data_IF_176610016708
#
_entry.id   IF_176610016708
#
_cell.length_a   1.000
_cell.length_b   1.000
_cell.length_c   1.000
_cell.angle_alpha   90.00
_cell.angle_beta   90.00
_cell.angle_gamma   90.00
#
_symmetry.space_group_name_H-M   'P 1'
#
loop_
_entity.id
_entity.type
_entity.pdbx_description
1 polymer ?
#
# COMPACT_ATOMS: atom_id res chain seq x y z
N UNK A 1 25.57 -14.81 11.92
CA UNK A 1 26.33 -14.21 10.78
C UNK A 1 26.23 -15.07 9.82
N UNK A 2 26.05 -14.55 8.70
CA UNK A 2 26.54 -15.80 7.65
C UNK A 2 27.71 -16.15 7.07
N UNK A 3 28.03 -17.45 7.41
CA UNK A 3 28.95 -18.04 7.18
C UNK A 3 29.67 -18.54 5.77
N UNK A 4 29.01 -18.25 4.75
CA UNK A 4 29.50 -18.26 3.27
C UNK A 4 29.46 -17.22 2.77
N UNK A 5 30.44 -16.79 1.34
CA UNK A 5 30.69 -15.41 0.89
C UNK A 5 29.00 -14.93 0.10
N UNK A 6 28.60 -16.30 -0.48
CA UNK A 6 27.15 -15.97 -1.09
C UNK A 6 26.41 -15.41 0.14
N UNK A 7 26.00 -15.90 1.60
CA UNK A 7 25.29 -15.61 2.62
C UNK A 7 25.14 -13.87 2.78
N UNK A 8 26.44 -13.30 2.98
CA UNK A 8 26.86 -12.04 3.21
C UNK A 8 26.46 -11.27 1.98
N UNK A 9 26.69 -11.67 0.78
CA UNK A 9 26.21 -11.36 -0.48
C UNK A 9 24.68 -11.13 -0.26
N UNK A 10 23.83 -11.96 -0.09
CA UNK A 10 22.56 -12.36 0.26
C UNK A 10 21.87 -11.22 1.17
N UNK A 11 22.53 -10.91 2.59
CA UNK A 11 22.14 -10.27 3.56
C UNK A 11 21.81 -8.83 3.06
N UNK A 12 22.85 -8.24 2.06
CA UNK A 12 22.84 -7.04 1.79
C UNK A 12 21.97 -6.58 0.75
N UNK A 13 21.76 -7.74 0.00
CA UNK A 13 20.81 -7.93 -1.07
C UNK A 13 19.54 -7.29 -0.21
N UNK A 14 19.17 -8.46 0.89
CA UNK A 14 18.01 -8.42 1.55
C UNK A 14 17.73 -7.17 2.40
N UNK A 15 18.41 -6.30 3.00
CA UNK A 15 18.16 -5.55 3.40
C UNK A 15 18.20 -4.68 2.80
N UNK A 16 18.79 -3.97 1.61
CA UNK A 16 18.63 -2.99 0.66
C UNK A 16 17.04 -2.95 -0.01
N UNK A 17 16.60 -4.61 0.19
CA UNK A 17 14.62 -4.56 -0.44
C UNK A 17 14.08 -4.07 0.54
N UNK A 18 14.63 -4.84 1.50
CA UNK A 18 13.29 -4.52 2.98
C UNK A 18 13.34 -3.14 2.93
N UNK A 19 14.40 -2.25 3.14
CA UNK A 19 14.29 -0.61 3.08
C UNK A 19 13.23 -0.21 2.02
N UNK A 20 13.70 -0.98 0.56
CA UNK A 20 12.56 -0.24 -0.12
C UNK A 20 11.39 -0.44 -0.13
N UNK A 21 10.82 -2.07 0.10
CA UNK A 21 9.49 -2.19 0.44
C UNK A 21 8.72 -1.77 1.29
N UNK A 22 9.32 -1.46 2.74
CA UNK A 22 8.75 -1.32 3.85
C UNK A 22 8.35 0.37 3.57
N UNK A 23 9.18 1.26 2.72
CA UNK A 23 9.01 2.13 2.23
C UNK A 23 7.88 2.50 1.75
N UNK A 24 7.70 1.76 0.63
CA UNK A 24 6.52 1.74 -0.36
C UNK A 24 5.10 1.26 0.83
N UNK A 25 5.67 0.20 1.40
CA UNK A 25 4.62 -0.21 2.06
C UNK A 25 4.04 0.63 3.16
N UNK A 26 4.71 1.19 3.58
CA UNK A 26 4.21 2.42 4.88
C UNK A 26 3.55 3.55 4.16
N UNK A 27 3.95 4.17 2.78
CA UNK A 27 3.10 4.66 1.93
C UNK A 27 2.26 4.71 2.00
N UNK A 28 1.90 3.74 1.24
CA UNK A 28 0.35 2.75 0.84
C UNK A 28 -0.43 2.81 2.38
N UNK A 29 0.01 2.31 3.44
CA UNK A 29 -1.30 2.56 4.61
C UNK A 29 -1.36 3.46 4.64
N UNK A 30 -0.28 4.84 4.75
CA UNK A 30 -0.82 6.09 5.30
C UNK A 30 -2.04 6.46 4.62
N UNK A 31 -1.99 6.42 3.06
CA UNK A 31 -2.81 6.95 1.67
C UNK A 31 -4.52 5.82 2.15
N UNK A 32 -4.26 4.74 2.56
CA UNK A 32 -5.08 3.73 2.78
C UNK A 32 -6.18 4.40 3.98
N UNK A 33 -5.31 4.84 5.38
CA UNK A 33 -5.42 5.33 6.29
C UNK A 33 -6.16 7.00 5.84
N UNK A 34 -5.74 7.66 5.46
CA UNK A 34 -6.46 8.48 5.05
C UNK A 34 -7.29 8.85 4.44
N UNK A 35 -7.69 8.27 3.77
CA UNK A 35 -9.24 7.65 2.86
C UNK A 35 -10.21 7.30 4.09
N UNK A 36 -9.38 5.99 4.54
CA UNK A 36 -10.51 5.55 5.76
C UNK A 36 -11.05 6.92 6.82
N UNK A 37 -10.03 7.64 7.40
CA UNK A 37 -10.62 8.67 7.80
C UNK A 37 -11.69 9.78 7.29
N UNK A 38 -11.78 9.96 5.80
CA UNK A 38 -12.11 10.92 5.34
C UNK A 38 -13.60 9.80 5.10
N UNK A 39 -13.92 8.33 4.90
CA UNK A 39 -14.88 8.32 4.70
C UNK A 39 -15.64 8.03 6.16
N UNK A 40 -15.39 8.13 7.57
CA UNK A 40 -15.35 7.85 8.55
C UNK A 40 -15.96 9.90 9.26
N UNK A 41 -15.43 10.71 8.30
CA UNK A 41 -15.72 12.26 8.49
C UNK A 41 -17.01 12.45 7.42
N UNK A 42 -17.54 11.71 6.61
CA UNK A 42 -18.64 11.68 5.80
C UNK A 42 -18.28 13.16 4.71
N UNK A 43 -17.56 13.22 4.56
CA UNK A 43 -16.53 14.53 3.42
C UNK A 43 -16.87 13.99 2.11
N UNK A 44 -18.04 14.21 1.07
CA UNK A 44 -17.73 13.82 0.05
C UNK A 44 -16.65 14.39 -1.16
N UNK A 45 -16.06 15.37 -0.53
CA UNK A 45 -14.85 15.61 -1.50
C UNK A 45 -13.82 15.74 -1.40
N UNK A 46 -13.53 15.16 0.24
CA UNK A 46 -12.39 14.97 0.82
C UNK A 46 -12.24 13.45 1.13
N UNK A 47 -13.47 12.36 0.77
CA UNK A 47 -13.10 11.13 0.02
C UNK A 47 -12.71 11.26 -1.33
N UNK A 48 -13.29 11.91 -2.43
CA UNK A 48 -13.22 11.70 -3.89
C UNK A 48 -11.69 11.94 -4.37
N UNK A 49 -10.58 12.73 -3.21
CA UNK A 49 -9.29 13.34 -3.85
C UNK A 49 -8.77 12.24 -3.03
N UNK A 50 -8.87 11.99 -1.86
CA UNK A 50 -8.35 10.53 -0.70
C UNK A 50 -8.14 9.19 -1.33
N UNK A 51 -9.48 9.03 -2.17
CA UNK A 51 -9.34 7.85 -2.55
C UNK A 51 -8.68 7.49 -3.56
N UNK A 52 -8.70 8.10 -4.95
CA UNK A 52 -8.18 8.41 -6.30
C UNK A 52 -6.62 7.88 -5.54
N UNK A 53 -5.87 8.93 -4.66
CA UNK A 53 -4.64 8.77 -4.28
C UNK A 53 -4.34 7.47 -3.59
N UNK A 54 -5.28 6.61 -2.95
CA UNK A 54 -5.40 5.49 -1.98
C UNK A 54 -5.24 4.47 -3.07
N UNK A 55 -5.95 4.62 -4.07
CA UNK A 55 -6.14 3.67 -5.48
C UNK A 55 -4.95 3.37 -6.19
N UNK A 56 -4.18 4.76 -6.62
CA UNK A 56 -3.22 4.93 -7.56
C UNK A 56 -1.92 4.45 -6.49
N UNK A 57 -1.39 4.31 -5.37
CA UNK A 57 -1.05 3.86 -4.46
C UNK A 57 -1.00 2.50 -3.86
N UNK A 58 -2.20 2.13 -4.34
CA UNK A 58 -2.16 0.17 -3.63
C UNK A 58 -1.70 -0.15 -4.99
N UNK A 59 -2.02 0.47 -6.61
CA UNK A 59 -1.92 -0.20 -7.84
C UNK A 59 -0.17 -0.38 -7.91
N UNK A 60 0.48 1.16 -7.31
CA UNK A 60 1.62 0.89 -8.09
C UNK A 60 2.62 0.30 -6.96
N UNK A 61 2.04 -0.37 -5.43
CA UNK A 61 2.73 -1.24 -4.95
C UNK A 61 2.52 -2.59 -5.60
N UNK A 62 1.29 -2.88 -5.97
CA UNK A 62 1.48 -4.02 -6.89
C UNK A 62 2.35 -4.43 -8.06
N UNK A 63 2.33 -2.76 -9.06
CA UNK A 63 2.93 -2.86 -10.06
C UNK A 63 4.67 -3.42 -9.74
N UNK A 64 4.92 -2.86 -8.12
CA UNK A 64 6.28 -2.97 -7.91
C UNK A 64 6.81 -4.40 -6.95
N UNK A 65 5.99 -5.25 -7.59
CA UNK A 65 5.56 -6.51 -6.47
C UNK A 65 5.71 -6.48 -5.10
N UNK A 66 5.16 -5.31 -4.67
CA UNK A 66 5.51 -5.85 -3.17
C UNK A 66 4.13 -5.83 -2.30
N UNK A 67 3.25 -5.64 -3.18
CA UNK A 67 1.77 -6.72 -2.86
C UNK A 67 1.18 -7.28 -3.96
N UNK A 68 0.56 -8.55 -3.56
CA UNK A 68 0.07 -9.42 -4.65
C UNK A 68 -0.65 -9.01 -5.41
N UNK A 69 -1.46 -9.14 -6.45
CA UNK A 69 -2.49 -8.57 -7.53
C UNK A 69 -3.50 -8.74 -6.81
N UNK A 70 -4.10 -10.05 -6.11
CA UNK A 70 -5.35 -10.12 -5.24
C UNK A 70 -5.14 -9.75 -4.19
N UNK A 71 -3.96 -8.91 -3.10
CA UNK A 71 -4.53 -8.25 -2.12
C UNK A 71 -4.44 -6.78 -2.65
N UNK A 72 -3.98 -6.50 -3.80
CA UNK A 72 -4.43 -4.84 -3.95
C UNK A 72 -5.76 -5.25 -4.52
N UNK A 73 -6.40 -6.00 -5.26
CA UNK A 73 -7.73 -5.96 -5.48
C UNK A 73 -8.74 -6.48 -4.26
N UNK A 74 -8.53 -6.88 -3.68
CA UNK A 74 -9.52 -6.81 -2.54
C UNK A 74 -9.24 -5.42 -1.54
N UNK A 75 -8.35 -4.98 -1.57
CA UNK A 75 -7.95 -3.55 -0.62
C UNK A 75 -8.66 -2.66 -1.55
N UNK A 76 -8.87 -2.87 -2.82
CA UNK A 76 -9.66 -1.60 -3.71
C UNK A 76 -11.01 -1.35 -3.66
N UNK A 77 -11.40 -2.87 -3.54
CA UNK A 77 -12.80 -3.52 -3.55
C UNK A 77 -13.16 -2.93 -2.32
N UNK A 78 -12.64 -3.51 -1.23
CA UNK A 78 -12.84 -2.87 0.56
C UNK A 78 -13.42 -1.34 0.35
N UNK A 79 -12.74 -0.38 -0.23
CA UNK A 79 -12.45 1.06 -0.32
C UNK A 79 -13.29 1.48 -1.12
N UNK A 80 -13.30 0.74 -2.14
CA UNK A 80 -15.22 1.63 -3.44
C UNK A 80 -16.14 1.13 -2.48
N UNK A 81 -16.56 -0.51 -1.55
CA UNK A 81 -17.55 -0.61 -1.04
C UNK A 81 -17.78 0.22 -0.16
N UNK A 82 -17.37 0.25 0.77
CA UNK A 82 -17.20 1.88 1.77
C UNK A 82 -17.30 3.01 1.28
N UNK A 83 -17.10 3.81 0.24
CA UNK A 83 -17.13 5.36 -0.31
C UNK A 83 -18.57 4.84 -1.31
N UNK A 84 -18.86 3.82 -1.37
CA UNK A 84 -20.14 3.53 -2.10
C UNK A 84 -21.69 3.58 -1.24
N UNK A 85 -21.39 2.97 0.01
CA UNK A 85 -22.06 2.57 1.26
C UNK A 85 -22.28 4.24 1.77
N UNK A 86 -21.63 5.18 1.54
CA UNK A 86 -21.92 6.25 2.09
C UNK A 86 -22.50 7.55 1.24
N UNK A 87 -22.09 7.12 -0.41
CA UNK A 87 -23.24 7.89 -1.60
C UNK A 87 -24.61 7.88 -1.22
#
# INVERSE_FOLDING_TARGET
>A
MPNTKTAKARDITNERNRKRNVAIRSKMKTHVKDAATALDAKDKEGVKKTLVKALSEIDRAAAKGVLHKNAAARKKSTLQRRAAALA
#
